data_IF_044823595717
#
_entry.id   IF_044823595717
#
_cell.length_a   1.000
_cell.length_b   1.000
_cell.length_c   1.000
_cell.angle_alpha   90.00
_cell.angle_beta   90.00
_cell.angle_gamma   90.00
#
_symmetry.space_group_name_H-M   'P 1'
#
loop_
_entity.id
_entity.type
_entity.pdbx_description
1 polymer ?
#
# COMPACT_ATOMS: atom_id res chain seq x y z
N UNK A 1 -10.35 -33.69 -20.20
CA UNK A 1 -10.56 -32.67 -19.50
C UNK A 1 -11.32 -32.92 -17.92
N UNK A 2 -10.87 -34.55 -17.61
CA UNK A 2 -11.89 -34.74 -16.31
C UNK A 2 -11.87 -33.58 -14.88
N UNK A 3 -13.10 -34.00 -14.65
CA UNK A 3 -13.69 -33.41 -13.56
C UNK A 3 -12.60 -33.62 -12.52
N UNK A 4 -12.06 -31.92 -11.93
CA UNK A 4 -11.56 -31.38 -10.99
C UNK A 4 -12.65 -31.94 -9.86
N UNK A 5 -12.11 -33.10 -9.33
CA UNK A 5 -12.69 -33.20 -7.73
C UNK A 5 -12.63 -31.85 -7.04
N UNK A 6 -13.70 -30.64 -7.41
CA UNK A 6 -13.47 -29.82 -6.07
C UNK A 6 -13.52 -29.51 -4.78
N UNK A 7 -12.54 -29.72 -4.42
CA UNK A 7 -12.14 -29.89 -2.87
C UNK A 7 -12.91 -27.93 -2.69
N UNK A 8 -12.49 -27.16 -3.31
CA UNK A 8 -13.54 -25.95 -2.97
C UNK A 8 -14.71 -25.94 -3.62
N UNK A 9 -15.94 -26.05 -2.56
CA UNK A 9 -17.08 -25.68 -2.88
C UNK A 9 -17.58 -24.98 -4.08
N UNK A 10 -18.52 -24.87 -4.83
CA UNK A 10 -19.20 -24.11 -6.16
C UNK A 10 -19.39 -22.89 -5.56
N UNK A 11 -19.76 -22.55 -4.46
CA UNK A 11 -20.18 -21.31 -4.15
C UNK A 11 -19.35 -20.21 -3.63
N UNK A 12 -17.73 -21.17 -2.85
CA UNK A 12 -16.79 -20.84 -2.58
C UNK A 12 -15.75 -20.26 -3.91
N UNK A 13 -15.95 -21.23 -5.04
CA UNK A 13 -15.34 -20.82 -6.41
C UNK A 13 -16.14 -19.79 -6.80
N UNK A 14 -17.14 -19.34 -7.12
CA UNK A 14 -18.01 -18.51 -7.37
C UNK A 14 -17.82 -17.29 -6.80
N UNK A 15 -17.45 -17.39 -5.63
CA UNK A 15 -16.76 -15.84 -4.51
C UNK A 15 -15.94 -15.59 -4.98
N UNK A 16 -14.69 -16.51 -5.20
CA UNK A 16 -13.63 -15.96 -5.65
C UNK A 16 -13.30 -15.25 -6.59
N UNK A 17 -14.31 -16.04 -7.68
CA UNK A 17 -14.66 -15.92 -9.37
C UNK A 17 -14.96 -14.03 -8.99
N UNK A 18 -16.01 -13.85 -8.38
CA UNK A 18 -16.66 -12.60 -8.05
C UNK A 18 -15.94 -11.47 -7.61
N UNK A 19 -15.33 -11.88 -6.16
CA UNK A 19 -14.60 -10.66 -5.18
C UNK A 19 -12.76 -10.53 -5.71
N UNK A 20 -12.39 -9.68 -6.69
CA UNK A 20 -10.95 -9.49 -6.90
C UNK A 20 -10.38 -9.25 -5.55
N UNK A 21 -10.92 -8.56 -4.71
CA UNK A 21 -9.86 -8.09 -3.48
C UNK A 21 -9.73 -9.85 -2.19
N UNK A 22 -10.70 -10.28 -2.45
CA UNK A 22 -10.70 -11.82 -1.94
C UNK A 22 -9.95 -12.67 -2.47
N UNK A 23 -10.13 -12.57 -3.81
CA UNK A 23 -8.94 -13.55 -4.86
C UNK A 23 -7.56 -13.49 -4.96
N UNK A 24 -7.33 -11.91 -4.68
CA UNK A 24 -5.90 -11.40 -4.36
C UNK A 24 -5.26 -11.75 -3.30
N UNK A 25 -6.16 -11.44 -2.04
CA UNK A 25 -6.15 -12.07 -0.44
C UNK A 25 -5.37 -12.95 -0.49
N UNK A 26 -6.25 -14.37 -0.83
CA UNK A 26 -6.04 -15.74 -1.16
C UNK A 26 -5.08 -16.25 -1.77
N UNK A 27 -4.45 -15.37 -2.87
CA UNK A 27 -3.15 -15.52 -3.93
C UNK A 27 -2.30 -15.30 -3.03
N UNK A 28 -2.23 -13.92 -2.35
CA UNK A 28 -0.63 -13.37 -1.43
C UNK A 28 -0.59 -14.32 -0.66
N UNK A 29 -1.53 -14.90 0.21
CA UNK A 29 -1.29 -16.05 1.50
C UNK A 29 -0.60 -17.26 0.98
N UNK A 30 -1.35 -17.60 0.01
CA UNK A 30 -0.99 -18.89 -0.95
C UNK A 30 1.16 -18.65 -1.52
N UNK A 31 0.96 -17.47 -2.17
CA UNK A 31 2.12 -17.12 -2.44
C UNK A 31 3.17 -17.17 -1.56
N UNK A 32 2.96 -17.43 -0.52
CA UNK A 32 3.96 -17.18 0.84
C UNK A 32 3.72 -17.88 1.85
N UNK A 33 4.88 -18.99 1.96
CA UNK A 33 4.32 -20.01 2.99
C UNK A 33 4.46 -19.84 4.09
N UNK A 34 5.44 -18.96 4.68
CA UNK A 34 4.79 -18.73 5.94
C UNK A 34 3.80 -17.81 6.17
N UNK A 35 3.25 -16.69 5.52
CA UNK A 35 1.90 -16.47 5.17
C UNK A 35 0.88 -17.65 5.38
N UNK A 36 0.99 -18.81 4.35
CA UNK A 36 0.00 -19.74 4.95
C UNK A 36 0.22 -20.20 5.97
N UNK A 37 0.98 -20.66 6.18
CA UNK A 37 1.60 -21.27 7.47
C UNK A 37 0.86 -20.49 8.96
N UNK A 38 1.07 -19.38 9.20
CA UNK A 38 0.48 -18.36 10.56
C UNK A 38 -1.14 -18.40 10.17
N UNK A 39 -1.49 -18.14 8.60
CA UNK A 39 -3.04 -18.09 8.40
C UNK A 39 -3.77 -19.77 8.93
N UNK A 40 -2.88 -21.10 8.10
CA UNK A 40 -3.23 -22.01 8.72
C UNK A 40 -3.42 -22.40 10.00
N UNK A 41 -2.33 -21.99 10.61
CA UNK A 41 -2.24 -22.46 11.93
C UNK A 41 -3.39 -21.47 12.96
N UNK A 42 -3.59 -20.65 12.59
CA UNK A 42 -4.39 -19.49 13.28
C UNK A 42 -6.57 -19.82 13.17
N UNK A 43 -6.10 -20.64 11.64
CA UNK A 43 -7.28 -21.63 11.39
C UNK A 43 -7.52 -23.24 12.34
N UNK A 44 -6.70 -23.96 12.43
CA UNK A 44 -6.48 -24.82 13.32
C UNK A 44 -7.12 -24.40 14.60
N UNK A 45 -5.86 -23.61 15.40
CA UNK A 45 -6.38 -23.19 16.95
C UNK A 45 -7.60 -22.61 17.03
N UNK A 46 -8.65 -21.81 15.91
CA UNK A 46 -9.76 -21.16 16.29
C UNK A 46 -10.65 -22.29 16.37
N UNK A 47 -10.51 -23.96 15.40
CA UNK A 47 -11.32 -24.89 15.41
C UNK A 47 -11.39 -26.05 16.45
N UNK A 48 -10.07 -25.89 17.35
CA UNK A 48 -10.48 -26.54 18.75
C UNK A 48 -9.68 -27.92 18.00
N UNK A 49 -8.64 -28.23 17.10
CA UNK A 49 -8.63 -29.46 16.39
C UNK A 49 -6.88 -29.73 17.08
N UNK A 50 -7.04 -30.55 18.39
CA UNK A 50 -6.59 -31.41 19.17
C UNK A 50 -5.48 -32.34 18.17
N UNK A 51 -5.19 -32.16 17.35
CA UNK A 51 -3.96 -32.65 16.38
C UNK A 51 -3.21 -32.07 16.51
N UNK A 52 -2.13 -32.94 17.24
CA UNK A 52 -0.42 -31.99 16.84
C UNK A 52 -0.41 -30.88 16.16
N UNK A 53 0.05 -29.81 16.32
CA UNK A 53 0.22 -28.14 16.16
C UNK A 53 1.65 -28.60 15.42
N UNK A 54 1.54 -29.77 14.34
CA UNK A 54 2.74 -29.45 12.98
C UNK A 54 2.15 -28.53 12.47
N UNK A 55 2.97 -27.28 12.06
CA UNK A 55 2.65 -26.50 10.97
C UNK A 55 2.36 -26.84 9.30
N UNK A 56 1.83 -26.24 8.95
CA UNK A 56 1.85 -26.38 7.40
C UNK A 56 3.27 -26.25 6.80
N UNK A 57 4.26 -25.48 7.42
CA UNK A 57 5.42 -25.19 6.86
C UNK A 57 6.55 -26.80 6.89
N UNK A 58 5.93 -27.27 8.09
CA UNK A 58 6.74 -28.46 8.30
C UNK A 58 6.01 -29.57 7.35
N UNK A 59 4.76 -29.76 7.36
CA UNK A 59 4.57 -30.61 6.57
C UNK A 59 4.86 -30.40 4.87
N UNK A 60 4.99 -29.14 4.43
CA UNK A 60 5.02 -28.42 3.46
C UNK A 60 6.19 -29.21 2.76
N UNK A 61 7.75 -28.97 4.03
CA UNK A 61 8.95 -29.83 3.70
C UNK A 61 9.19 -31.29 3.62
N UNK A 62 8.30 -32.03 4.33
CA UNK A 62 8.37 -33.39 4.37
C UNK A 62 7.65 -34.04 3.01
N UNK A 63 6.84 -33.03 2.65
CA UNK A 63 6.11 -33.60 1.51
C UNK A 63 6.50 -33.16 0.25
N UNK A 64 6.63 -31.75 -0.08
CA UNK A 64 7.11 -31.27 -1.39
C UNK A 64 8.85 -30.76 -1.32
N UNK A 65 9.96 -30.64 -0.40
CA UNK A 65 10.91 -30.03 -0.95
C UNK A 65 11.78 -31.47 -1.43
N UNK A 66 11.58 -32.95 -1.06
CA UNK A 66 12.03 -33.81 -1.69
C UNK A 66 11.71 -34.13 -2.86
N UNK A 67 10.62 -33.37 -3.67
CA UNK A 67 10.10 -33.25 -5.09
C UNK A 67 10.46 -32.37 -5.59
N UNK A 68 11.41 -30.97 -5.29
CA UNK A 68 11.91 -30.06 -5.73
C UNK A 68 10.85 -28.94 -6.35
N UNK A 69 9.71 -29.09 -5.96
CA UNK A 69 8.60 -28.53 -6.66
C UNK A 69 8.38 -27.13 -6.10
N UNK A 70 8.79 -26.11 -7.11
CA UNK A 70 8.92 -24.58 -6.73
C UNK A 70 7.74 -24.48 -7.46
N UNK A 71 6.41 -24.51 -6.81
CA UNK A 71 4.90 -23.51 -7.28
C UNK A 71 5.28 -21.82 -7.20
N UNK A 72 5.61 -21.52 -8.67
CA UNK A 72 5.84 -20.50 -9.22
C UNK A 72 3.80 -20.43 -9.72
N UNK A 73 3.82 -19.15 -8.30
CA UNK A 73 2.99 -18.24 -8.39
C UNK A 73 2.66 -16.89 -9.14
N UNK A 74 2.84 -16.85 -10.50
CA UNK A 74 3.22 -15.75 -11.66
C UNK A 74 1.76 -15.62 -12.38
N UNK A 75 0.19 -15.91 -11.93
CA UNK A 75 -0.79 -15.54 -12.57
C UNK A 75 -0.64 -14.13 -13.12
N UNK A 76 -1.24 -14.06 -14.23
CA UNK A 76 -1.16 -12.79 -15.09
C UNK A 76 -2.56 -12.00 -15.27
N UNK A 77 -3.62 -12.82 -14.30
CA UNK A 77 -5.22 -12.07 -14.06
C UNK A 77 -5.72 -12.76 -13.51
N UNK A 78 -6.71 -11.91 -13.04
CA UNK A 78 -7.75 -12.23 -12.37
C UNK A 78 -8.27 -13.32 -12.60
N UNK A 79 -8.14 -14.39 -13.55
CA UNK A 79 -9.32 -15.59 -14.02
C UNK A 79 -7.80 -17.07 -13.86
N UNK A 80 -6.89 -16.17 -14.08
CA UNK A 80 -5.52 -17.25 -14.08
C UNK A 80 -4.93 -17.25 -12.50
N UNK A 81 -5.50 -16.51 -11.36
CA UNK A 81 -5.65 -16.65 -10.18
C UNK A 81 -6.47 -17.41 -9.34
N UNK A 82 -7.37 -17.34 -9.84
CA UNK A 82 -8.80 -17.94 -9.46
C UNK A 82 -8.34 -19.67 -9.68
N UNK A 83 -7.45 -19.78 -10.78
CA UNK A 83 -7.77 -21.01 -11.61
C UNK A 83 -6.58 -21.92 -10.69
N UNK A 84 -5.23 -21.12 -10.40
CA UNK A 84 -3.96 -21.21 -9.40
C UNK A 84 -4.60 -21.96 -8.10
N UNK A 85 -5.63 -20.84 -7.49
CA UNK A 85 -5.79 -21.13 -5.93
C UNK A 85 -6.43 -22.39 -6.35
N UNK A 86 -7.80 -22.74 -7.20
CA UNK A 86 -8.13 -24.17 -7.01
C UNK A 86 -7.21 -25.28 -7.42
N UNK A 87 -6.44 -25.05 -8.35
CA UNK A 87 -5.26 -26.06 -8.62
C UNK A 87 -4.40 -26.35 -7.39
N UNK A 88 -3.60 -25.32 -6.16
CA UNK A 88 -3.19 -25.32 -5.60
C UNK A 88 -3.98 -26.14 -4.42
N UNK A 89 -5.14 -26.03 -4.12
CA UNK A 89 -5.69 -26.82 -3.13
C UNK A 89 -6.10 -27.67 -3.38
N UNK A 90 -6.37 -27.95 -4.59
CA UNK A 90 -6.69 -29.09 -4.59
C UNK A 90 -5.50 -30.28 -4.67
N UNK A 91 -4.25 -29.74 -4.46
CA UNK A 91 -2.64 -30.20 -4.91
C UNK A 91 -2.53 -30.68 -3.37
N UNK A 92 -2.64 -29.35 -2.99
CA UNK A 92 -2.44 -29.88 -1.40
C UNK A 92 -2.90 -30.79 -0.89
N UNK A 93 -4.24 -30.75 -0.60
CA UNK A 93 -5.52 -31.70 -0.33
C UNK A 93 -5.30 -33.24 -0.89
N UNK A 94 -4.86 -32.95 -2.22
CA UNK A 94 -4.58 -34.61 -2.86
C UNK A 94 -3.13 -35.21 -1.96
N UNK A 95 -2.12 -34.13 -1.94
CA UNK A 95 -0.82 -34.80 -1.75
C UNK A 95 -0.70 -34.93 -0.12
N UNK A 96 -1.59 -33.89 0.97
CA UNK A 96 -1.80 -34.50 2.31
C UNK A 96 -2.83 -35.30 2.49
N UNK A 97 -3.68 -36.54 1.56
CA UNK A 97 -4.18 -36.99 2.01
C UNK A 97 -3.29 -38.29 1.31
N UNK A 98 -2.75 -38.68 0.02
CA UNK A 98 -1.52 -39.44 -0.29
C UNK A 98 -0.52 -39.86 0.94
N UNK A 99 0.20 -38.71 1.60
CA UNK A 99 1.13 -38.99 2.70
C UNK A 99 0.22 -38.86 4.18
N UNK A 100 -1.12 -39.49 4.07
CA UNK A 100 -1.81 -40.35 5.34
C UNK A 100 -2.38 -39.19 6.23
N UNK A 101 -2.32 -37.63 5.94
CA UNK A 101 -2.53 -36.38 6.82
C UNK A 101 -4.02 -36.22 6.29
N UNK A 102 -5.14 -37.20 6.04
CA UNK A 102 -6.19 -36.96 6.14
C UNK A 102 -6.97 -35.67 6.22
N UNK A 103 -6.88 -36.05 7.95
CA UNK A 103 -7.46 -34.45 8.88
C UNK A 103 -6.63 -33.54 8.39
N UNK A 104 -5.43 -33.30 8.20
CA UNK A 104 -5.12 -32.06 7.91
C UNK A 104 -5.19 -31.59 6.19
N UNK A 105 -5.67 -32.42 5.44
CA UNK A 105 -6.38 -32.17 4.20
C UNK A 105 -7.90 -31.76 4.00
N UNK A 106 -9.02 -32.60 4.93
CA UNK A 106 -9.93 -31.84 5.22
C UNK A 106 -10.17 -30.05 5.89
N UNK A 107 -8.55 -30.08 7.10
CA UNK A 107 -8.31 -29.04 7.31
C UNK A 107 -8.59 -27.76 6.22
N UNK A 108 -7.69 -28.39 5.20
CA UNK A 108 -6.97 -26.95 4.19
C UNK A 108 -8.16 -27.08 3.47
N UNK A 109 -9.48 -28.14 2.94
CA UNK A 109 -9.96 -27.75 2.11
C UNK A 109 -11.27 -26.16 2.71
N UNK A 110 -11.45 -26.56 3.79
CA UNK A 110 -12.42 -25.68 4.75
C UNK A 110 -11.44 -24.35 5.12
N UNK A 111 -10.20 -24.34 4.76
CA UNK A 111 -9.33 -23.06 5.04
C UNK A 111 -9.50 -21.77 4.30
N UNK A 112 -9.71 -22.12 2.91
CA UNK A 112 -10.57 -20.86 2.19
C UNK A 112 -11.35 -20.85 2.64
N UNK A 113 -12.52 -20.81 3.58
CA UNK A 113 -13.81 -20.73 3.91
C UNK A 113 -13.73 -19.70 5.63
N UNK A 114 -12.56 -20.27 5.95
CA UNK A 114 -11.79 -19.56 6.94
C UNK A 114 -11.38 -18.16 6.96
N UNK A 115 -10.54 -18.35 5.89
CA UNK A 115 -9.86 -17.27 4.89
C UNK A 115 -11.44 -15.94 4.72
N UNK A 116 -12.56 -16.64 3.75
CA UNK A 116 -13.29 -15.98 3.64
C UNK A 116 -13.94 -15.02 5.09
N UNK A 117 -14.32 -15.78 5.99
CA UNK A 117 -14.95 -15.52 7.01
C UNK A 117 -14.00 -14.18 7.81
N UNK A 118 -13.27 -14.51 7.80
CA UNK A 118 -11.72 -13.28 8.46
C UNK A 118 -11.97 -11.80 7.33
N UNK A 119 -12.30 -11.94 6.07
CA UNK A 119 -11.71 -11.20 4.91
C UNK A 119 -13.06 -10.04 5.35
N UNK A 120 -14.17 -11.02 5.67
CA UNK A 120 -15.68 -10.55 5.44
C UNK A 120 -15.67 -9.68 7.03
N UNK A 121 -15.37 -10.25 8.45
CA UNK A 121 -14.97 -9.85 9.45
C UNK A 121 -14.26 -8.40 9.79
N UNK A 122 -13.23 -8.63 9.43
CA UNK A 122 -12.25 -7.76 9.65
C UNK A 122 -11.80 -6.82 8.39
N UNK A 123 -11.80 -6.68 6.94
CA UNK A 123 -11.47 -6.41 6.17
C UNK A 123 -12.31 -5.75 5.25
N UNK A 124 -13.27 -6.16 5.25
CA UNK A 124 -14.76 -6.18 3.99
C UNK A 124 -14.80 -4.48 4.28
N UNK A 125 -15.18 -3.78 5.40
CA UNK A 125 -15.75 -2.65 5.33
C UNK A 125 -14.85 -1.68 6.25
N UNK A 126 -13.03 -2.00 5.97
CA UNK A 126 -12.30 -1.49 6.34
C UNK A 126 -12.47 0.35 5.49
N UNK A 127 -12.60 1.27 5.88
CA UNK A 127 -12.14 2.31 4.81
C UNK A 127 -10.69 2.72 4.46
N UNK A 128 -10.13 2.07 5.02
CA UNK A 128 -8.37 2.86 5.13
C UNK A 128 -7.87 2.88 3.60
N UNK A 129 -8.30 2.43 2.59
CA UNK A 129 -7.99 2.65 1.51
C UNK A 129 -9.42 3.46 0.45
N UNK A 130 -10.28 3.93 1.23
CA UNK A 130 -11.54 4.96 0.46
C UNK A 130 -10.68 6.23 -0.60
N UNK A 131 -9.83 6.79 -0.30
CA UNK A 131 -8.93 7.66 -1.01
C UNK A 131 -8.13 7.14 -2.19
N UNK A 132 -8.09 5.57 -2.47
CA UNK A 132 -7.15 5.05 -3.68
C UNK A 132 -7.85 4.19 -4.78
N UNK A 133 -7.29 4.79 -5.88
CA UNK A 133 -8.36 4.56 -6.66
C UNK A 133 -7.04 3.77 -7.54
N UNK A 134 -7.78 2.89 -8.21
CA UNK A 134 -7.09 2.32 -9.44
C UNK A 134 -6.57 2.82 -10.82
N UNK A 135 -7.36 3.97 -11.15
CA UNK A 135 -7.03 5.06 -12.13
C UNK A 135 -5.31 5.79 -11.76
N UNK A 136 -5.49 6.42 -10.39
CA UNK A 136 -4.60 6.96 -9.47
C UNK A 136 -2.89 6.48 -9.40
N UNK A 137 -2.47 5.92 -10.57
CA UNK A 137 -1.24 5.29 -11.43
C UNK A 137 0.00 5.35 -10.19
N UNK A 138 -0.04 7.00 -10.04
CA UNK A 138 1.19 7.79 -9.22
C UNK A 138 1.03 7.43 -7.24
N UNK A 139 -0.53 7.43 -7.37
CA UNK A 139 -0.49 7.36 -6.28
C UNK A 139 -0.54 5.77 -5.35
N UNK A 140 -1.09 4.74 -6.56
CA UNK A 140 -0.57 3.68 -6.14
C UNK A 140 1.09 3.41 -6.07
N UNK A 141 1.73 3.39 -7.18
CA UNK A 141 2.99 3.05 -7.24
C UNK A 141 3.90 4.00 -5.59
N UNK A 142 3.28 5.17 -5.68
CA UNK A 142 4.09 5.34 -4.01
C UNK A 142 3.70 4.80 -3.27
N UNK A 143 2.26 4.40 -2.74
CA UNK A 143 1.76 3.69 -1.56
C UNK A 143 2.69 2.47 -1.59
N UNK A 144 3.03 2.04 -2.97
CA UNK A 144 3.46 0.48 -2.58
C UNK A 144 4.90 0.62 -2.65
N UNK A 145 5.66 1.35 -2.85
CA UNK A 145 7.24 1.59 -2.35
C UNK A 145 7.48 1.98 -0.95
N UNK A 146 6.20 2.28 -0.46
CA UNK A 146 6.21 3.13 1.04
C UNK A 146 5.72 1.68 1.91
N UNK A 147 4.87 1.00 1.18
CA UNK A 147 4.67 -0.42 1.94
C UNK A 147 6.04 -1.64 2.05
N UNK A 148 6.33 -1.44 1.05
CA UNK A 148 7.83 -1.88 0.34
C UNK A 148 8.98 -1.48 1.49
N UNK A 149 9.21 -0.07 1.74
CA UNK A 149 10.18 0.85 2.87
C UNK A 149 10.20 0.03 3.76
N UNK A 150 8.92 -0.12 4.58
CA UNK A 150 8.44 -0.45 6.31
C UNK A 150 8.27 -1.51 5.71
N UNK A 151 8.83 -2.70 5.25
CA UNK A 151 8.27 -4.44 4.97
C UNK A 151 7.33 -4.85 5.26
N UNK A 152 6.22 -3.82 5.29
CA UNK A 152 4.77 -4.47 4.86
C UNK A 152 4.40 -5.49 3.97
N UNK A 153 5.13 -5.17 3.11
CA UNK A 153 5.02 -6.31 1.46
C UNK A 153 6.33 -6.49 1.13
N UNK A 154 6.34 -7.91 -0.27
CA UNK A 154 7.50 -7.76 -0.42
C UNK A 154 7.60 -7.06 -2.15
N UNK A 155 8.52 -6.66 -2.28
CA UNK A 155 8.69 -6.45 -3.30
C UNK A 155 8.39 -7.48 -4.65
N UNK A 156 7.54 -7.19 -5.93
CA UNK A 156 6.82 -7.99 -6.82
C UNK A 156 7.16 -7.26 -8.25
N UNK A 157 7.60 -8.09 -9.63
CA UNK A 157 6.60 -7.37 -10.84
C UNK A 157 5.10 -7.13 -10.46
N UNK A 158 4.72 -5.99 -11.20
CA UNK A 158 3.60 -5.39 -10.91
C UNK A 158 3.39 -5.27 -12.38
N UNK A 159 2.22 -5.73 -13.05
CA UNK A 159 2.02 -5.64 -14.39
C UNK A 159 0.69 -4.27 -15.01
N UNK A 160 0.45 -4.38 -14.09
CA UNK A 160 -0.87 -3.00 -14.48
C UNK A 160 -1.09 -2.17 -12.89
N UNK A 161 -2.17 -0.97 -13.09
CA UNK A 161 -2.47 -0.48 -12.52
C UNK A 161 -3.90 -0.98 -11.23
N UNK A 162 -4.50 -1.83 -11.50
CA UNK A 162 -5.11 -2.84 -10.99
C UNK A 162 -4.74 -3.54 -10.22
N UNK A 163 -3.81 -4.26 -10.77
CA UNK A 163 -2.71 -5.29 -9.30
C UNK A 163 -2.04 -4.72 -8.67
N UNK A 164 -1.48 -3.56 -9.01
CA UNK A 164 -0.43 -2.73 -7.90
C UNK A 164 -1.57 -2.22 -6.93
N UNK A 165 -2.64 -1.77 -7.32
CA UNK A 165 -4.01 -1.24 -6.56
C UNK A 165 -4.34 -2.70 -5.34
N UNK A 166 -4.39 -3.36 -5.39
CA UNK A 166 -5.32 -5.17 -5.23
C UNK A 166 -4.08 -5.26 -4.39
N UNK A 167 -2.64 -4.96 -5.02
CA UNK A 167 -1.45 -5.79 -4.24
C UNK A 167 -1.07 -5.00 -3.26
N UNK A 168 -1.82 -3.53 -2.88
CA UNK A 168 -1.37 -2.62 -1.68
C UNK A 168 -2.16 -2.98 -0.78
N UNK A 169 -3.84 -2.95 -1.42
CA UNK A 169 -5.01 -3.20 -0.26
C UNK A 169 -4.71 -4.49 0.68
N UNK A 170 -4.20 -5.73 0.05
CA UNK A 170 -4.21 -6.54 0.70
C UNK A 170 -3.30 -7.05 1.64
N UNK A 171 -1.87 -6.83 0.62
CA UNK A 171 -1.14 -7.13 1.54
C UNK A 171 -0.43 -5.80 2.72
N UNK A 172 -1.87 -4.95 2.85
CA UNK A 172 -2.03 -3.78 4.07
C UNK A 172 -2.83 -4.93 5.35
N UNK A 173 -3.65 -5.40 4.51
CA UNK A 173 -4.82 -6.32 5.23
C UNK A 173 -3.68 -7.42 6.04
N UNK A 174 -3.01 -8.36 5.38
CA UNK A 174 -2.33 -9.39 5.65
C UNK A 174 -1.24 -9.22 6.70
N UNK A 175 -1.00 -7.53 6.92
CA UNK A 175 -0.19 -6.84 7.56
C UNK A 175 -0.29 -7.59 9.53
N UNK A 176 0.57 -8.57 9.71
CA UNK A 176 0.23 -8.51 10.76
C UNK A 176 0.74 -7.93 12.53
N UNK A 177 0.21 -7.18 12.43
CA UNK A 177 0.22 -5.75 13.83
C UNK A 177 -1.08 -5.47 13.87
N UNK A 178 -0.41 -4.72 15.23
CA UNK A 178 -2.22 -4.66 15.78
C UNK A 178 -2.91 -3.01 15.55
N UNK A 179 -4.31 -3.13 15.82
CA UNK A 179 -5.18 -2.39 15.09
C UNK A 179 -4.77 -0.74 15.36
N UNK A 180 -4.03 -0.63 16.27
CA UNK A 180 -3.40 0.54 17.26
C UNK A 180 -2.34 1.07 15.94
N UNK A 181 -1.39 -0.35 15.60
CA UNK A 181 0.01 0.42 14.55
C UNK A 181 -0.49 0.71 13.16
N UNK A 182 -1.45 -0.27 12.98
CA UNK A 182 -2.30 -0.11 11.41
C UNK A 182 -2.81 0.98 11.54
N UNK A 183 -3.47 1.50 12.40
CA UNK A 183 -3.87 3.09 12.56
C UNK A 183 -3.08 4.20 12.34
N UNK A 184 -2.31 3.71 13.13
CA UNK A 184 -0.92 4.74 13.24
C UNK A 184 -0.09 5.00 12.25
N UNK A 185 0.06 3.88 11.61
CA UNK A 185 0.43 4.19 10.03
C UNK A 185 0.03 4.39 8.74
N UNK A 186 -2.08 4.02 8.80
CA UNK A 186 -2.52 4.72 8.08
C UNK A 186 -2.79 6.12 7.93
N UNK A 187 -2.78 6.54 9.58
CA UNK A 187 -2.60 7.64 9.42
C UNK A 187 -1.80 8.41 8.85
N UNK A 188 -0.28 7.99 9.25
CA UNK A 188 0.78 8.53 8.11
C UNK A 188 0.95 8.52 6.89
N UNK A 189 0.14 7.68 6.23
CA UNK A 189 -0.11 7.27 5.00
C UNK A 189 -1.07 8.30 4.66
N UNK A 190 -2.09 8.77 5.04
CA UNK A 190 -2.61 9.69 4.91
C UNK A 190 -2.43 11.17 4.69
N UNK A 191 -1.33 11.43 5.97
CA UNK A 191 -0.60 12.68 5.88
C UNK A 191 0.45 12.58 5.11
N UNK A 192 1.14 11.96 4.94
CA UNK A 192 2.18 11.98 3.83
C UNK A 192 1.53 12.35 2.29
N UNK A 193 0.93 11.79 2.21
CA UNK A 193 -0.35 11.77 0.61
C UNK A 193 -0.93 13.23 0.55
N UNK A 194 -1.35 14.16 1.83
CA UNK A 194 -1.79 15.29 1.77
C UNK A 194 -0.69 15.92 1.66
N UNK A 195 0.50 16.19 2.47
CA UNK A 195 1.69 16.79 1.88
C UNK A 195 2.38 16.83 0.94
N UNK A 196 2.36 15.40 0.11
CA UNK A 196 2.40 15.91 -1.20
C UNK A 196 1.60 16.11 -2.29
N UNK A 197 -0.02 16.05 -2.08
CA UNK A 197 -1.25 16.87 -2.87
C UNK A 197 -0.57 18.61 -2.84
N UNK A 198 -0.40 19.03 -1.44
CA UNK A 198 0.31 20.10 -1.21
C UNK A 198 1.45 20.53 -1.34
N UNK A 199 1.69 20.23 -1.51
CA UNK A 199 3.25 19.94 -2.40
C UNK A 199 3.57 20.08 -3.81
N UNK A 200 2.55 19.60 -4.64
CA UNK A 200 2.35 19.71 -5.67
C UNK A 200 1.79 20.61 -6.52
N UNK A 201 0.04 20.93 -5.27
CA UNK A 201 -0.40 22.13 -5.76
C UNK A 201 0.98 23.36 -5.23
N UNK A 202 1.49 23.58 -4.32
CA UNK A 202 2.04 25.06 -4.67
C UNK A 202 3.12 25.09 -5.52
N UNK A 203 3.81 23.84 -6.21
CA UNK A 203 4.43 24.04 -6.87
C UNK A 203 3.92 24.28 -8.60
N UNK A 204 2.80 24.31 -8.66
CA UNK A 204 2.33 24.64 -10.13
C UNK A 204 1.90 26.23 -9.46
N UNK A 205 1.62 26.62 -8.31
CA UNK A 205 0.96 28.02 -8.39
C UNK A 205 2.91 28.85 -7.70
N UNK A 206 3.83 28.19 -7.37
CA UNK A 206 5.58 28.67 -7.40
C UNK A 206 5.70 28.95 -8.46
N UNK A 207 5.29 28.36 -9.98
CA UNK A 207 6.05 28.39 -11.00
C UNK A 207 5.66 30.03 -11.68
N UNK A 208 4.73 30.95 -10.89
CA UNK A 208 4.56 31.94 -11.83
C UNK A 208 4.90 33.12 -10.45
N UNK A 209 4.89 32.76 -9.29
CA UNK A 209 5.46 33.64 -8.19
C UNK A 209 7.09 33.86 -7.66
N UNK A 210 7.53 34.87 -8.78
CA UNK A 210 8.27 35.79 -8.49
C UNK A 210 9.68 35.02 -7.60
N UNK A 211 10.29 34.93 -8.72
CA UNK A 211 12.23 34.75 -8.26
C UNK A 211 12.36 36.08 -6.95
N UNK A 212 12.43 36.12 -6.03
CA UNK A 212 12.79 37.18 -5.34
C UNK A 212 14.31 37.13 -5.41
N UNK A 213 14.44 38.19 -6.30
CA UNK A 213 16.41 39.07 -6.04
C UNK A 213 17.10 38.83 -5.06
N UNK A 214 17.91 38.16 -5.11
CA UNK A 214 18.82 38.39 -3.57
C UNK A 214 19.28 39.85 -2.90
N UNK A 215 19.52 40.02 -1.69
CA UNK A 215 20.11 41.44 -1.62
C UNK A 215 20.83 41.56 -2.53
N UNK A 216 22.15 40.96 -2.77
CA UNK A 216 23.03 41.51 -3.77
C UNK A 216 22.58 41.57 -5.38
N UNK A 217 21.91 41.42 -6.04
CA UNK A 217 21.14 41.48 -7.06
C UNK A 217 20.20 42.84 -6.88
N UNK A 218 20.11 43.36 -6.25
CA UNK A 218 19.32 44.59 -5.18
C UNK A 218 20.47 45.57 -5.17
N UNK A 219 21.76 45.66 -4.77
CA UNK A 219 22.72 46.20 -4.19
C UNK A 219 23.14 47.06 -6.01
N UNK A 220 23.23 45.99 -6.52
CA UNK A 220 23.63 46.17 -7.93
C UNK A 220 22.78 47.26 -8.62
N UNK A 221 21.40 47.22 -8.63
CA UNK A 221 20.48 47.75 -9.17
C UNK A 221 20.02 49.67 -8.62
N UNK A 222 20.49 50.03 -7.81
CA UNK A 222 20.38 51.03 -7.03
C UNK A 222 21.92 52.07 -7.00
N UNK A 223 22.07 53.22 -6.91
CA UNK A 223 23.44 53.63 -6.43
C UNK A 223 23.56 53.65 -5.10
N UNK A 224 24.97 53.12 -4.73
CA UNK A 224 25.25 52.83 -3.65
C UNK A 224 25.02 53.80 -2.41
N UNK A 225 25.64 54.86 -2.28
CA UNK A 225 24.18 56.04 -1.89
C UNK A 225 23.31 56.22 -1.38
N UNK A 226 22.55 56.07 -2.06
CA UNK A 226 20.75 55.67 -2.11
C UNK A 226 20.37 54.55 -1.30
N UNK A 227 21.04 53.06 -1.43
CA UNK A 227 21.18 52.25 -0.85
C UNK A 227 21.43 52.24 0.83
N UNK A 228 22.51 52.97 1.10
CA UNK A 228 23.31 53.37 2.55
C UNK A 228 22.18 54.20 2.93
N UNK A 229 21.58 55.26 2.48
CA UNK A 229 20.05 55.86 3.01
C UNK A 229 19.37 55.01 3.43
N UNK A 230 19.06 54.16 2.14
CA UNK A 230 17.94 53.50 2.60
C UNK A 230 17.79 52.44 4.10
N UNK A 231 19.33 52.17 4.46
CA UNK A 231 19.29 51.35 5.11
C UNK A 231 19.52 51.89 6.61
N UNK A 232 20.20 53.44 6.88
CA UNK A 232 20.27 53.97 7.53
C UNK A 232 18.86 54.72 8.29
N UNK A 233 18.31 54.96 7.39
CA UNK A 233 16.42 55.46 7.45
C UNK A 233 15.42 54.39 8.07
N UNK A 234 15.84 52.54 7.29
CA UNK A 234 15.25 51.69 7.89
C UNK A 234 15.52 51.20 9.47
N UNK A 235 17.11 51.42 9.53
CA UNK A 235 17.26 51.02 10.59
C UNK A 235 16.56 52.12 12.12
N UNK A 236 16.69 53.25 11.44
CA UNK A 236 16.03 54.36 12.04
C UNK A 236 14.66 54.51 12.90
N UNK A 237 13.78 53.67 12.14
CA UNK A 237 12.77 53.89 12.22
C UNK A 237 12.19 52.75 12.84
N UNK A 238 13.05 51.80 12.44
CA UNK A 238 12.94 50.10 12.87
C UNK A 238 12.03 48.98 11.59
N UNK A 239 12.11 49.42 10.76
CA UNK A 239 11.02 48.78 9.68
C UNK A 239 12.00 48.28 8.79
N UNK A 240 11.23 46.82 8.15
CA UNK A 240 12.10 46.14 7.06
C UNK A 240 12.31 47.37 6.28
N UNK A 241 13.59 46.79 5.51
CA UNK A 241 13.99 48.11 3.84
C UNK A 241 13.01 47.68 2.71
N UNK A 242 12.31 46.65 2.82
CA UNK A 242 11.55 46.27 2.00
C UNK A 242 9.86 47.08 2.04
N UNK A 243 9.70 47.15 3.16
CA UNK A 243 8.44 47.95 3.68
C UNK A 243 8.58 49.50 3.75
N UNK A 244 10.24 50.47 3.96
CA UNK A 244 10.43 51.39 4.03
C UNK A 244 10.10 51.87 2.35
N UNK A 245 10.62 50.78 1.32
CA UNK A 245 10.27 51.51 0.19
C UNK A 245 9.19 51.27 -0.71
N UNK A 246 8.47 50.66 -0.20
CA UNK A 246 6.87 50.37 -1.02
C UNK A 246 6.11 51.33 -0.27
N UNK A 247 6.17 52.27 0.97
CA UNK A 247 5.68 53.30 1.24
C UNK A 247 6.29 54.71 0.88
N UNK A 248 7.52 54.75 0.81
CA UNK A 248 7.86 55.69 -0.10
C UNK A 248 7.86 56.04 -1.48
N UNK A 249 7.73 54.80 -2.32
CA UNK A 249 6.70 54.17 -3.38
C UNK A 249 5.30 54.69 -3.72
N UNK A 250 4.58 54.70 -2.76
CA UNK A 250 2.81 54.94 -2.33
C UNK A 250 3.10 56.02 -2.43
N UNK A 251 4.17 56.65 -1.23
CA UNK A 251 4.05 58.03 -1.15
C UNK A 251 4.24 59.16 -2.07
N UNK A 252 4.98 58.96 -2.82
CA UNK A 252 5.76 59.48 -4.14
C UNK A 252 4.52 59.74 -5.37
N UNK A 253 4.00 58.76 -5.38
CA UNK A 253 2.89 58.16 -6.03
C UNK A 253 1.84 58.97 -5.63
N UNK A 254 1.01 59.03 -4.64
CA UNK A 254 -0.07 59.86 -4.45
C UNK A 254 0.10 61.61 -4.40
N UNK A 255 1.71 61.84 -3.99
CA UNK A 255 1.84 63.58 -4.10
C UNK A 255 1.82 63.36 -5.80
N UNK A 256 1.92 62.80 -7.00
CA UNK A 256 1.54 63.15 -8.00
C UNK A 256 0.92 63.46 -8.68
N UNK A 257 0.02 62.25 -8.10
CA UNK A 257 -1.83 62.16 -8.62
C UNK A 257 -2.64 63.09 -8.18
N UNK A 258 -2.39 64.36 -6.92
CA UNK A 258 -3.05 65.57 -6.35
C UNK A 258 -2.56 66.44 -7.01
#
# INVERSE_FOLDING_TARGET
>A
MNKINEVINKNMYAYIKKDKIFCYLIWQIFSDIELTDTYYLNFENSNNCLVNHIGFIDIYKEIWNPLHIEWKFEPTSHDGRCTTIVNYTNLIVTQLSLHGYTSKAIGFSNFIGYLKSIYIKNWYNSDYFSWLKTKDSDVCKWLYNYLIKFKIIKERNIQDGEELYLYCITGFYLWYASDEEKNAKYKKLILARNERKYRKGNKSKNKNKNKNKSRIEIKNLIPEKTYNKLISISQYYQVEEKELLINLIDNEFNEITN
#
